data_IF_386423670027
#
_entry.id   IF_386423670027
#
_cell.length_a   1.000
_cell.length_b   1.000
_cell.length_c   1.000
_cell.angle_alpha   90.00
_cell.angle_beta   90.00
_cell.angle_gamma   90.00
#
_symmetry.space_group_name_H-M   'P 1'
#
loop_
_entity.id
_entity.type
_entity.pdbx_description
1 polymer ?
#
# COMPACT_ATOMS: atom_id res chain seq x y z
N UNK A 1 -10.13 -25.35 16.33
CA UNK A 1 -10.49 -24.50 15.32
C UNK A 1 -10.20 -22.93 16.24
N UNK A 2 -9.74 -22.11 16.13
CA UNK A 2 -9.16 -21.01 17.24
C UNK A 2 -10.50 -19.83 16.55
N UNK A 3 -11.01 -19.71 17.80
CA UNK A 3 -12.56 -19.02 17.82
C UNK A 3 -11.73 -17.96 17.42
N UNK A 4 -11.98 -16.94 16.35
CA UNK A 4 -11.79 -15.88 15.86
C UNK A 4 -12.40 -14.70 16.82
N UNK A 5 -11.53 -13.78 17.47
CA UNK A 5 -12.57 -12.66 18.95
C UNK A 5 -13.22 -11.79 17.87
N UNK A 6 -12.85 -11.39 16.90
CA UNK A 6 -13.66 -10.77 15.40
C UNK A 6 -13.23 -10.07 14.69
N UNK A 7 -13.40 -10.43 13.66
CA UNK A 7 -12.58 -9.99 11.90
C UNK A 7 -12.57 -8.16 11.85
N UNK A 8 -11.81 -7.95 11.93
CA UNK A 8 -11.94 -6.63 11.80
C UNK A 8 -12.03 -6.15 10.45
N UNK A 9 -11.05 -6.52 9.70
CA UNK A 9 -10.71 -6.37 8.28
C UNK A 9 -10.72 -7.79 6.93
N UNK A 10 -11.37 -7.89 6.30
CA UNK A 10 -11.48 -9.14 5.73
C UNK A 10 -10.88 -8.70 3.84
N UNK A 11 -10.41 -9.39 3.34
CA UNK A 11 -9.40 -9.24 1.87
C UNK A 11 -9.97 -8.08 1.21
N UNK A 12 -11.37 -8.25 1.21
CA UNK A 12 -11.77 -7.29 0.20
C UNK A 12 -11.73 -5.87 0.77
N UNK A 13 -12.11 -5.69 2.06
CA UNK A 13 -11.50 -4.50 2.37
C UNK A 13 -10.31 -4.24 2.70
N UNK A 14 -9.53 -4.87 2.88
CA UNK A 14 -7.86 -4.57 2.80
C UNK A 14 -7.70 -4.16 1.34
N UNK A 15 -8.08 -4.57 0.04
CA UNK A 15 -7.69 -4.39 -0.85
C UNK A 15 -8.80 -2.59 -0.95
N UNK A 16 -9.52 -2.66 -1.02
CA UNK A 16 -10.19 -1.46 -1.38
C UNK A 16 -9.01 -0.35 0.01
N UNK A 17 -8.64 -0.37 0.80
CA UNK A 17 -8.43 0.33 1.77
C UNK A 17 -6.81 0.63 1.40
N UNK A 18 -6.12 -0.51 0.45
CA UNK A 18 -5.05 -0.11 -0.34
C UNK A 18 -4.95 0.63 -1.20
N UNK A 19 -5.91 0.36 -2.11
CA UNK A 19 -6.21 1.33 -3.36
C UNK A 19 -6.76 2.90 -3.15
N UNK A 20 -7.72 3.09 -2.19
CA UNK A 20 -7.28 4.21 -1.68
C UNK A 20 -6.45 5.32 -1.27
N UNK A 21 -5.39 4.60 -0.62
CA UNK A 21 -4.35 4.84 0.40
C UNK A 21 -3.21 5.09 -1.04
N UNK A 22 -3.41 4.22 -2.12
CA UNK A 22 -2.15 4.44 -3.06
C UNK A 22 -3.00 5.98 -3.61
N UNK A 23 -4.29 6.08 -4.44
CA UNK A 23 -4.65 6.94 -4.72
C UNK A 23 -4.20 8.69 -3.98
N UNK A 24 -4.54 8.29 -2.58
CA UNK A 24 -4.23 9.31 -1.50
C UNK A 24 -2.93 9.98 -1.91
N UNK A 25 -1.80 8.84 -1.95
CA UNK A 25 -0.45 9.50 -1.60
C UNK A 25 0.06 9.83 -3.39
N UNK A 26 -0.64 10.02 -4.32
CA UNK A 26 -0.37 10.14 -5.80
C UNK A 26 -0.47 11.78 -6.05
N UNK A 27 -2.25 11.57 -5.35
CA UNK A 27 -3.30 13.16 -5.02
C UNK A 27 -2.69 14.10 -4.07
N UNK A 28 -2.03 13.88 -3.15
CA UNK A 28 -1.36 14.31 -1.82
C UNK A 28 0.40 14.87 -2.69
N UNK A 29 0.77 14.29 -3.20
CA UNK A 29 2.06 14.66 -3.88
C UNK A 29 2.18 15.46 -5.48
N UNK A 30 0.72 15.46 -5.70
CA UNK A 30 1.06 15.58 -7.03
C UNK A 30 1.70 14.62 -8.56
N UNK A 31 1.53 13.41 -7.77
CA UNK A 31 2.32 12.37 -8.79
C UNK A 31 3.21 11.62 -8.27
N UNK A 32 4.37 11.10 -8.37
CA UNK A 32 5.56 10.17 -8.04
C UNK A 32 6.65 10.04 -8.11
N UNK A 33 6.71 11.51 -8.50
CA UNK A 33 8.78 12.02 -9.07
C UNK A 33 9.33 11.48 -7.94
N UNK A 34 8.83 12.63 -7.06
CA UNK A 34 9.22 12.91 -5.83
C UNK A 34 9.19 11.76 -4.62
N UNK A 35 8.71 10.99 -4.45
CA UNK A 35 7.93 9.64 -3.82
C UNK A 35 8.67 8.06 -3.53
N UNK A 36 8.99 7.73 -2.23
CA UNK A 36 9.77 6.65 -2.15
C UNK A 36 8.94 6.10 -0.66
N UNK A 37 8.58 4.96 -0.94
CA UNK A 37 8.11 4.37 -0.17
C UNK A 37 9.13 3.30 0.80
N UNK A 38 8.79 3.14 2.30
CA UNK A 38 9.62 2.47 3.17
C UNK A 38 8.81 1.88 3.93
N UNK A 39 8.97 0.19 3.75
CA UNK A 39 8.33 -0.91 4.63
C UNK A 39 8.89 -1.29 5.71
N UNK A 40 8.19 -0.87 7.19
CA UNK A 40 8.30 -0.78 8.31
C UNK A 40 7.96 -2.30 8.74
N UNK A 41 9.12 -2.89 9.92
CA UNK A 41 8.63 -4.04 10.12
C UNK A 41 8.29 -5.49 9.18
N UNK A 42 8.23 -6.37 9.85
CA UNK A 42 7.57 -7.67 8.96
C UNK A 42 6.70 -7.49 7.70
N UNK A 43 5.38 -6.78 8.22
CA UNK A 43 4.23 -6.67 7.79
C UNK A 43 4.23 -5.50 6.82
N UNK A 44 4.96 -4.58 6.97
CA UNK A 44 4.85 -3.06 6.21
C UNK A 44 5.58 -3.58 4.76
N UNK A 45 7.00 -4.17 4.96
CA UNK A 45 7.58 -4.88 3.45
C UNK A 45 6.17 -4.81 2.31
N UNK A 46 6.08 -5.90 2.67
CA UNK A 46 4.70 -6.45 1.62
C UNK A 46 3.48 -5.46 1.25
N UNK A 47 3.32 -4.63 2.30
CA UNK A 47 1.92 -4.08 2.28
C UNK A 47 2.87 -2.28 1.22
N UNK A 48 4.06 -1.90 1.48
CA UNK A 48 4.67 -1.01 0.85
C UNK A 48 4.92 -1.62 -0.97
N UNK A 49 5.15 -2.65 -0.97
CA UNK A 49 5.18 -3.25 -2.56
C UNK A 49 3.72 -3.26 -3.24
N UNK A 50 2.86 -3.51 -2.23
CA UNK A 50 1.51 -3.88 -2.98
C UNK A 50 0.91 -2.35 -2.96
N UNK A 51 1.13 -1.38 -2.62
CA UNK A 51 1.41 0.26 -2.81
C UNK A 51 1.69 0.84 -3.71
N UNK A 52 3.32 0.42 -4.03
CA UNK A 52 4.10 0.29 -4.80
C UNK A 52 3.63 -0.22 -6.35
N UNK A 53 3.08 -1.30 -6.70
CA UNK A 53 2.19 -2.32 -7.48
C UNK A 53 1.00 -1.47 -8.09
N UNK A 54 0.08 -0.86 -7.02
CA UNK A 54 -1.16 -0.40 -7.30
C UNK A 54 -0.55 1.10 -8.40
N UNK A 55 0.47 1.90 -7.68
CA UNK A 55 0.14 3.14 -8.03
C UNK A 55 1.00 2.96 -9.30
N UNK A 56 1.78 2.05 -9.88
CA UNK A 56 2.52 2.11 -11.12
C UNK A 56 1.12 1.76 -12.24
N UNK A 57 -0.32 0.91 -11.84
CA UNK A 57 -1.04 0.57 -12.33
C UNK A 57 -1.66 1.48 -13.10
N UNK A 58 -1.82 2.62 -12.20
CA UNK A 58 -2.61 4.43 -12.71
C UNK A 58 -1.24 4.87 -13.24
N UNK A 59 -0.38 5.48 -12.67
CA UNK A 59 0.51 6.68 -12.88
C UNK A 59 1.99 6.21 -13.70
N UNK A 60 1.68 4.37 -14.00
CA UNK A 60 2.46 3.85 -15.19
C UNK A 60 4.16 4.34 -14.66
N UNK A 61 4.51 4.93 -13.19
CA UNK A 61 5.56 5.28 -12.94
C UNK A 61 6.28 4.22 -11.47
N UNK A 62 7.08 3.72 -11.83
CA UNK A 62 7.91 3.22 -10.49
C UNK A 62 8.09 3.95 -9.52
N UNK A 63 7.07 3.65 -8.34
CA UNK A 63 8.23 4.12 -6.98
C UNK A 63 8.89 2.95 -6.03
N UNK A 64 10.12 3.70 -5.74
CA UNK A 64 11.00 3.27 -5.29
C UNK A 64 10.72 2.52 -3.70
N UNK A 65 11.00 0.88 -3.38
CA UNK A 65 10.78 0.68 -2.35
C UNK A 65 11.51 0.53 -1.51
N UNK A 66 11.80 1.07 0.20
CA UNK A 66 12.53 0.86 0.78
C UNK A 66 12.22 -0.14 2.03
N UNK A 67 13.27 -0.44 2.80
CA UNK A 67 12.35 -1.36 4.36
C UNK A 67 13.44 -0.96 5.57
N UNK A 68 13.15 -1.30 6.64
CA UNK A 68 13.13 -0.58 7.83
C UNK A 68 13.40 -1.63 9.02
#
# INVERSE_FOLDING_TARGET
MSVEKAQIMDETAMNRALSRIAHEIVEKNKGVADVVLIGIRRRGVPLAHQLADRIREFERQDVPVGIL
#
